data_IF_472293559763
#
_entry.id   IF_472293559763
#
_cell.length_a   1.000
_cell.length_b   1.000
_cell.length_c   1.000
_cell.angle_alpha   90.00
_cell.angle_beta   90.00
_cell.angle_gamma   90.00
#
_symmetry.space_group_name_H-M   'P 1'
#
loop_
_entity.id
_entity.type
_entity.pdbx_description
1 polymer ?
#
# COMPACT_ATOMS: atom_id res chain seq x y z
N UNK A 1 -19.32 -15.64 -13.44
CA UNK A 1 -19.32 -14.53 -12.15
C UNK A 1 -18.19 -13.44 -12.62
N UNK A 2 -18.63 -12.52 -12.80
CA UNK A 2 -17.44 -11.16 -13.28
C UNK A 2 -17.00 -10.50 -11.77
N UNK A 3 -15.48 -12.24 -11.37
CA UNK A 3 -15.51 -11.64 -9.86
C UNK A 3 -14.97 -9.99 -9.79
N UNK A 4 -15.70 -9.11 -9.21
CA UNK A 4 -15.71 -7.27 -8.72
C UNK A 4 -14.10 -7.28 -8.29
N UNK A 5 -12.84 -6.83 -9.26
CA UNK A 5 -12.02 -6.33 -9.13
C UNK A 5 -11.59 -5.08 -8.20
N UNK A 6 -12.24 -5.46 -7.08
CA UNK A 6 -11.62 -4.26 -6.48
C UNK A 6 -10.08 -4.29 -5.82
N UNK A 7 -9.46 -3.54 -4.74
CA UNK A 7 -8.53 -3.67 -4.57
C UNK A 7 -8.08 -4.87 -3.35
N UNK A 8 -8.81 -5.78 -2.88
CA UNK A 8 -8.95 -6.64 -2.72
C UNK A 8 -7.96 -7.80 -4.00
N UNK A 9 -8.34 -7.75 -5.13
CA UNK A 9 -7.84 -8.40 -5.74
C UNK A 9 -6.38 -8.30 -6.15
N UNK A 10 -5.20 -7.39 -5.77
CA UNK A 10 -4.15 -7.21 -5.04
C UNK A 10 -3.53 -8.10 -4.50
N UNK A 11 -4.44 -8.64 -3.33
CA UNK A 11 -4.03 -9.41 -2.61
C UNK A 11 -3.84 -10.84 -2.93
N UNK A 12 -4.83 -11.15 -3.75
CA UNK A 12 -5.02 -12.43 -4.16
C UNK A 12 -4.11 -12.93 -5.46
N UNK A 13 -3.72 -11.88 -6.23
CA UNK A 13 -2.91 -11.93 -7.53
C UNK A 13 -1.90 -12.45 -7.70
N UNK A 14 -1.48 -13.03 -6.68
CA UNK A 14 0.20 -13.00 -6.42
C UNK A 14 0.76 -14.91 -6.44
N UNK A 15 -0.81 -15.37 -5.66
CA UNK A 15 -0.21 -17.20 -5.58
C UNK A 15 -0.12 -17.36 -6.07
N UNK A 16 0.41 -17.43 -7.93
CA UNK A 16 0.87 -18.64 -9.01
C UNK A 16 1.74 -17.33 -9.95
N UNK A 17 2.85 -17.05 -9.44
CA UNK A 17 3.53 -16.04 -10.46
C UNK A 17 4.84 -16.85 -10.16
N UNK A 18 5.44 -16.95 -11.33
CA UNK A 18 7.06 -17.36 -11.54
C UNK A 18 8.45 -16.92 -10.79
N UNK A 19 9.43 -17.31 -10.50
CA UNK A 19 10.44 -17.04 -9.51
C UNK A 19 10.93 -15.61 -9.76
N UNK A 20 11.44 -15.65 -11.39
CA UNK A 20 12.14 -13.98 -11.84
C UNK A 20 11.10 -13.02 -11.60
N UNK A 21 9.49 -13.23 -12.19
CA UNK A 21 8.44 -12.52 -11.80
C UNK A 21 7.92 -12.07 -10.34
N UNK A 22 8.47 -12.70 -9.53
CA UNK A 22 8.30 -12.71 -8.06
C UNK A 22 8.91 -11.71 -7.51
N UNK A 23 10.55 -11.70 -7.86
CA UNK A 23 11.75 -10.48 -7.46
C UNK A 23 11.70 -9.52 -8.43
N UNK A 24 10.55 -9.07 -9.33
CA UNK A 24 10.78 -8.13 -9.96
C UNK A 24 9.70 -7.25 -9.15
N UNK A 25 8.48 -8.61 -8.96
CA UNK A 25 7.35 -7.82 -7.87
C UNK A 25 7.47 -7.40 -6.97
N UNK A 26 8.82 -8.31 -6.18
CA UNK A 26 8.73 -7.85 -4.29
C UNK A 26 9.77 -6.32 -4.82
N UNK A 27 10.30 -5.96 -5.59
CA UNK A 27 11.07 -4.89 -5.61
C UNK A 27 10.39 -3.77 -5.99
N UNK A 28 9.00 -3.90 -6.75
CA UNK A 28 8.21 -3.15 -7.15
C UNK A 28 7.22 -2.22 -6.21
N UNK A 29 7.13 -3.52 -5.53
CA UNK A 29 5.96 -3.66 -3.98
C UNK A 29 6.62 -3.10 -3.17
N UNK A 30 8.18 -3.25 -2.37
CA UNK A 30 8.96 -2.39 -1.67
C UNK A 30 8.87 -0.85 -2.00
N UNK A 31 9.38 -0.68 -3.39
CA UNK A 31 9.19 0.68 -3.33
C UNK A 31 7.83 1.46 -3.83
N UNK A 32 7.03 1.15 -3.66
CA UNK A 32 5.50 1.49 -3.98
C UNK A 32 4.80 1.60 -2.27
N UNK A 33 5.33 0.19 -1.29
CA UNK A 33 5.24 0.83 0.04
C UNK A 33 6.02 1.95 0.74
N UNK A 34 7.52 1.96 0.36
CA UNK A 34 7.82 3.28 0.77
C UNK A 34 7.19 4.39 0.00
N UNK A 35 7.11 4.47 -1.08
CA UNK A 35 6.23 6.49 -1.31
C UNK A 35 5.08 5.85 -0.60
N UNK A 36 4.33 5.23 -0.24
CA UNK A 36 3.18 5.33 0.58
C UNK A 36 3.60 6.10 1.54
N UNK A 37 4.55 5.24 2.46
CA UNK A 37 4.98 5.58 3.91
C UNK A 37 5.58 6.84 3.98
N UNK A 38 6.12 7.39 3.08
CA UNK A 38 6.78 8.81 2.58
C UNK A 38 5.65 9.78 2.40
N UNK A 39 4.39 9.53 1.52
CA UNK A 39 3.46 10.25 1.47
C UNK A 39 2.00 10.46 2.67
N UNK A 40 1.79 9.29 3.38
CA UNK A 40 1.06 9.76 4.09
C UNK A 40 1.82 10.24 5.84
N UNK A 41 3.13 9.98 5.74
CA UNK A 41 4.06 11.44 6.56
C UNK A 41 4.04 12.92 6.14
N UNK A 42 4.39 12.93 4.56
CA UNK A 42 3.99 14.15 4.60
C UNK A 42 3.05 14.66 4.19
N UNK A 43 1.47 13.91 4.32
CA UNK A 43 0.25 14.08 4.67
C UNK A 43 0.08 15.12 6.16
N UNK A 44 0.48 14.04 6.99
CA UNK A 44 0.75 14.68 8.26
C UNK A 44 1.16 15.74 8.97
N UNK A 45 2.51 15.87 8.14
CA UNK A 45 2.78 17.37 8.16
C UNK A 45 2.60 18.54 7.80
N UNK A 46 1.37 18.07 6.62
CA UNK A 46 0.73 19.19 5.96
C UNK A 46 -0.40 19.49 6.77
N UNK A 47 -1.41 18.53 7.44
CA UNK A 47 -2.25 18.69 8.53
C UNK A 47 -2.06 19.02 9.56
N UNK A 48 -0.87 18.92 10.41
CA UNK A 48 -0.42 19.51 11.69
C UNK A 48 0.34 21.16 11.08
N UNK A 49 0.71 21.38 10.10
CA UNK A 49 0.69 23.27 9.54
C UNK A 49 -0.43 23.77 8.98
N UNK A 50 -1.67 23.39 8.90
CA UNK A 50 -2.63 23.49 8.65
C UNK A 50 -3.39 23.88 9.79
N UNK A 51 -3.35 22.72 10.61
CA UNK A 51 -3.75 23.04 12.06
C UNK A 51 -3.38 24.16 13.24
N UNK A 52 -2.08 24.82 12.91
CA UNK A 52 -1.63 25.61 13.68
C UNK A 52 -1.87 26.91 12.42
N UNK A 53 -2.85 26.75 11.43
CA UNK A 53 -2.89 28.07 10.87
C UNK A 53 -4.49 28.62 11.07
N UNK A 54 -4.30 30.35 11.83
CA UNK A 54 -5.31 30.69 12.16
C UNK A 54 -6.48 31.26 10.97
N UNK A 55 -6.03 30.66 9.88
CA UNK A 55 -7.34 30.33 8.73
C UNK A 55 -7.94 29.55 8.38
N UNK A 56 -7.54 28.49 8.80
CA UNK A 56 -8.57 27.79 8.36
C UNK A 56 -9.15 27.14 9.54
N UNK A 57 -10.19 27.17 9.72
CA UNK A 57 -11.31 27.21 10.36
C UNK A 57 -12.94 26.87 9.92
N UNK A 58 -13.95 26.57 10.42
CA UNK A 58 -14.98 26.39 10.24
C UNK A 58 -15.33 24.81 9.29
N UNK A 59 -16.07 25.10 8.04
CA UNK A 59 -16.87 23.68 7.57
C UNK A 59 -15.78 23.16 6.76
N UNK A 60 -14.77 24.05 6.69
CA UNK A 60 -13.43 23.61 5.78
C UNK A 60 -12.53 22.50 6.31
N UNK A 61 -12.19 22.55 7.23
CA UNK A 61 -11.65 21.72 8.19
C UNK A 61 -12.08 20.48 8.07
N UNK A 62 -13.34 20.46 8.30
CA UNK A 62 -14.61 19.51 8.79
C UNK A 62 -14.52 18.53 7.90
N UNK A 63 -14.83 19.28 6.38
CA UNK A 63 -14.75 18.82 5.38
C UNK A 63 -13.11 18.02 4.59
N UNK A 64 -12.37 18.75 5.13
CA UNK A 64 -11.17 18.15 4.79
C UNK A 64 -10.49 16.85 5.88
N UNK A 65 -11.07 16.92 6.75
CA UNK A 65 -10.51 15.78 8.04
C UNK A 65 -11.76 14.56 7.55
N UNK A 66 -12.89 14.62 7.02
CA UNK A 66 -13.13 13.62 6.42
C UNK A 66 -12.58 13.10 5.15
N UNK A 67 -12.46 13.41 4.01
CA UNK A 67 -11.75 13.69 2.99
C UNK A 67 -10.45 12.82 3.38
N UNK A 68 -10.04 13.16 3.80
CA UNK A 68 -8.24 12.69 4.49
C UNK A 68 -8.55 11.69 5.05
N UNK A 69 -9.57 11.59 6.27
CA UNK A 69 -10.18 9.96 6.72
C UNK A 69 -9.99 9.22 5.77
N UNK A 70 -11.21 9.30 4.87
CA UNK A 70 -11.54 8.58 3.68
C UNK A 70 -10.18 7.90 3.03
N UNK A 71 -9.41 9.06 2.82
CA UNK A 71 -8.17 8.67 2.29
C UNK A 71 -7.15 7.22 2.86
N UNK A 72 -6.72 7.82 4.10
CA UNK A 72 -6.04 6.93 4.97
C UNK A 72 -6.91 5.35 4.67
N UNK A 73 -8.20 5.44 4.83
CA UNK A 73 -9.22 4.41 4.93
C UNK A 73 -8.75 3.26 3.76
N UNK A 74 -8.25 3.96 2.66
CA UNK A 74 -8.72 3.36 1.12
C UNK A 74 -6.47 2.90 1.29
N UNK A 75 -5.51 4.14 1.79
CA UNK A 75 -4.26 3.66 1.16
C UNK A 75 -4.03 2.36 2.31
N UNK A 76 -4.33 2.30 4.00
CA UNK A 76 -4.02 1.75 4.57
C UNK A 76 -4.38 0.14 4.06
N UNK A 77 -5.62 0.24 3.67
CA UNK A 77 -5.70 -1.42 2.56
C UNK A 77 -4.89 -1.32 1.20
N UNK A 78 -4.52 -0.33 0.29
CA UNK A 78 -3.66 -0.59 -0.54
C UNK A 78 -1.95 -1.02 -0.03
N UNK A 79 -1.81 -0.66 1.43
CA UNK A 79 -0.60 -0.94 2.02
C UNK A 79 -0.96 -2.67 2.34
N UNK A 80 -1.73 -2.57 3.08
CA UNK A 80 -1.57 -4.17 3.26
C UNK A 80 -1.93 -4.99 2.16
N UNK A 81 -2.31 -4.77 0.92
CA UNK A 81 -2.29 -5.59 -0.71
C UNK A 81 -0.58 -5.64 -1.05
N UNK A 82 -0.29 -4.37 -0.59
CA UNK A 82 1.43 -3.99 -1.09
C UNK A 82 2.34 -5.37 -0.60
N UNK A 83 2.64 -5.21 1.27
CA UNK A 83 2.75 -6.30 2.12
C UNK A 83 2.87 -7.35 1.64
N UNK A 84 1.31 -8.02 1.89
CA UNK A 84 0.64 -9.36 1.93
C UNK A 84 1.33 -10.37 -0.12
N UNK A 85 1.20 -8.75 -0.94
CA UNK A 85 2.07 -9.54 -2.03
C UNK A 85 3.54 -9.79 -1.86
N UNK A 86 4.35 -8.63 -1.15
CA UNK A 86 5.74 -8.74 -1.06
C UNK A 86 5.99 -9.68 -0.23
N UNK A 87 4.64 -10.36 0.63
CA UNK A 87 5.14 -11.77 1.64
C UNK A 87 4.87 -12.83 0.72
N UNK A 88 4.28 -12.76 -0.38
CA UNK A 88 3.51 -14.25 -1.02
C UNK A 88 5.21 -14.07 -2.02
N UNK A 89 5.67 -12.88 -2.73
CA UNK A 89 7.01 -13.02 -3.42
C UNK A 89 8.27 -13.22 -2.66
N UNK A 90 8.07 -13.07 -1.36
CA UNK A 90 9.59 -13.53 -0.33
C UNK A 90 9.40 -15.07 -0.65
N UNK A 91 8.12 -15.66 -0.29
CA UNK A 91 7.65 -17.17 -0.13
C UNK A 91 7.81 -17.76 -1.11
N UNK A 92 7.77 -17.32 -2.51
CA UNK A 92 7.70 -17.80 -3.92
C UNK A 92 9.47 -17.93 -3.93
N UNK A 93 10.32 -16.93 -4.11
CA UNK A 93 11.55 -16.77 -3.89
C UNK A 93 12.11 -17.72 -2.91
N UNK A 94 11.90 -18.01 -1.66
CA UNK A 94 12.52 -18.80 -0.77
C UNK A 94 12.25 -20.34 -1.06
N UNK A 95 11.17 -20.61 -2.01
CA UNK A 95 10.68 -22.10 -2.24
C UNK A 95 11.35 -22.54 -3.46
N UNK A 96 11.71 -21.79 -3.90
CA UNK A 96 12.85 -21.73 -5.53
C UNK A 96 14.14 -21.94 -4.85
N UNK A 97 14.59 -21.03 -3.90
CA UNK A 97 16.18 -21.16 -3.62
C UNK A 97 16.49 -22.50 -3.00
N UNK A 98 15.73 -22.84 -2.00
CA UNK A 98 15.87 -24.19 -0.79
C UNK A 98 15.28 -25.16 -2.18
N UNK A 99 14.68 -25.07 -2.70
CA UNK A 99 14.34 -26.24 -3.83
C UNK A 99 15.41 -26.56 -4.67
N UNK A 100 16.38 -25.78 -4.79
CA UNK A 100 17.80 -25.46 -5.85
C UNK A 100 18.81 -25.91 -5.19
N UNK A 101 18.41 -26.48 -3.60
CA UNK A 101 20.08 -26.76 -2.90
C UNK A 101 19.39 -28.42 -2.81
N UNK A 102 18.81 -28.99 -3.30
CA UNK A 102 18.72 -30.46 -3.51
C UNK A 102 18.82 -30.94 -4.67
#
# INVERSE_FOLDING_TARGET
MARNSDAYSLIDSFRDIGYEQAKEMYRLTDEVETALDLGMSSIGHLMFVAAESEEYEGEEISQDMSNLGMLFKHLTRIKQGISLAKENCSHTIRQAEGGRAK
#
